data_IF_689854625335
#
_entry.id   IF_689854625335
#
_cell.length_a   1.000
_cell.length_b   1.000
_cell.length_c   1.000
_cell.angle_alpha   90.00
_cell.angle_beta   90.00
_cell.angle_gamma   90.00
#
_symmetry.space_group_name_H-M   'P 1'
#
loop_
_entity.id
_entity.type
_entity.pdbx_description
1 polymer ?
#
# COMPACT_ATOMS: atom_id res chain seq x y z
N UNK A 1 2.62 1.97 -10.65
CA UNK A 1 3.83 2.60 -9.36
C UNK A 1 5.30 2.06 -10.08
N UNK A 2 6.00 3.12 -9.63
CA UNK A 2 7.52 3.18 -9.63
C UNK A 2 8.27 3.19 -8.71
N UNK A 3 10.02 2.92 -8.50
CA UNK A 3 11.22 2.72 -7.80
C UNK A 3 11.25 3.54 -7.21
N UNK A 4 11.40 4.06 -6.29
CA UNK A 4 11.53 5.37 -5.45
C UNK A 4 12.77 4.94 -4.70
N UNK A 5 14.05 5.54 -4.37
CA UNK A 5 15.37 5.50 -4.05
C UNK A 5 15.23 6.88 -3.20
N UNK A 6 15.37 6.38 -1.64
CA UNK A 6 15.93 7.59 -0.53
C UNK A 6 17.89 7.64 -0.61
N UNK A 7 17.79 8.96 -0.66
CA UNK A 7 19.13 9.38 -0.25
C UNK A 7 20.05 8.77 0.50
N UNK A 8 19.11 7.50 1.27
CA UNK A 8 20.61 6.65 2.62
C UNK A 8 20.35 5.34 2.04
N UNK A 9 19.93 5.16 0.69
CA UNK A 9 19.96 3.85 0.15
C UNK A 9 18.59 2.66 -0.17
N UNK A 10 18.01 3.35 1.00
CA UNK A 10 16.79 2.47 1.09
C UNK A 10 15.54 2.55 -0.53
N UNK A 11 15.17 1.15 -0.86
CA UNK A 11 14.26 1.74 -2.19
C UNK A 11 12.69 1.19 -1.93
N UNK A 12 11.95 1.60 -2.37
CA UNK A 12 10.54 1.06 -2.01
C UNK A 12 9.53 1.83 -3.06
N UNK A 13 8.87 0.43 -3.34
CA UNK A 13 7.37 0.93 -4.60
C UNK A 13 7.11 2.47 -4.37
N UNK A 14 6.61 3.38 -4.95
CA UNK A 14 5.89 4.52 -5.22
C UNK A 14 4.69 4.52 -6.07
N UNK A 15 3.37 4.97 -5.53
CA UNK A 15 2.22 4.40 -6.03
C UNK A 15 1.63 5.92 -5.65
N UNK A 16 0.96 6.87 -6.89
CA UNK A 16 0.16 7.80 -6.46
C UNK A 16 -0.76 7.38 -7.22
N UNK A 17 -2.16 7.98 -6.05
CA UNK A 17 -3.23 7.91 -6.71
C UNK A 17 -4.22 9.14 -7.22
N UNK A 18 -4.56 8.75 -8.28
CA UNK A 18 -5.02 10.38 -9.34
C UNK A 18 -6.41 11.05 -8.58
N UNK A 19 -6.57 10.60 -7.67
CA UNK A 19 -8.55 10.64 -7.14
C UNK A 19 -7.89 10.88 -5.89
N UNK A 20 -6.69 10.83 -5.22
CA UNK A 20 -6.24 11.06 -4.11
C UNK A 20 -5.01 12.53 -3.77
N UNK A 21 -5.38 13.24 -4.77
CA UNK A 21 -3.93 14.31 -5.08
C UNK A 21 -3.08 14.62 -3.57
N UNK A 22 -2.16 15.00 -3.86
CA UNK A 22 -0.86 15.11 -3.08
C UNK A 22 -1.06 14.58 -1.99
N UNK A 23 -1.33 13.07 -2.13
CA UNK A 23 -0.83 11.76 -1.37
C UNK A 23 -0.30 10.54 -2.08
N UNK A 24 0.58 9.94 -1.72
CA UNK A 24 1.20 9.25 -1.99
C UNK A 24 1.60 7.69 -1.11
N UNK A 25 1.87 6.40 -1.42
CA UNK A 25 2.19 5.52 -0.69
C UNK A 25 3.69 5.08 -1.21
N UNK A 26 4.58 4.38 -0.27
CA UNK A 26 5.71 3.92 -0.16
C UNK A 26 5.61 2.43 0.42
N UNK A 27 5.92 1.69 -0.40
CA UNK A 27 5.41 0.10 -0.20
C UNK A 27 7.27 -0.30 -0.59
N UNK A 28 7.22 -1.22 0.64
CA UNK A 28 8.60 -1.73 0.95
C UNK A 28 8.70 -2.96 1.87
N UNK A 29 9.61 -4.45 1.92
CA UNK A 29 9.71 -5.02 2.80
C UNK A 29 9.97 -4.55 4.56
N UNK A 30 9.39 -4.77 5.03
CA UNK A 30 8.97 -4.61 6.66
C UNK A 30 10.66 -4.42 7.60
N UNK A 31 11.21 -5.83 7.09
CA UNK A 31 12.69 -5.96 7.46
C UNK A 31 13.65 -5.37 7.44
N UNK A 32 14.11 -5.34 5.93
CA UNK A 32 15.09 -4.60 4.80
C UNK A 32 14.90 -3.15 4.93
N UNK A 33 13.85 -2.92 4.85
CA UNK A 33 13.39 -1.17 4.49
C UNK A 33 13.57 -0.62 2.98
N UNK A 34 13.55 -2.26 2.17
CA UNK A 34 14.09 -2.26 0.76
C UNK A 34 12.38 -2.69 -0.35
N UNK A 35 12.60 -2.45 -1.29
CA UNK A 35 11.90 -3.78 -2.10
C UNK A 35 11.62 -4.75 -1.97
N UNK A 36 10.38 -5.12 -1.45
CA UNK A 36 10.46 -6.79 -1.11
C UNK A 36 10.49 -7.92 -2.04
N UNK A 37 11.76 -8.73 -2.08
CA UNK A 37 12.02 -9.72 -2.93
C UNK A 37 10.79 -10.60 -3.23
N UNK A 38 9.93 -10.87 -2.28
CA UNK A 38 8.93 -12.23 -2.72
C UNK A 38 7.82 -11.58 -1.98
N UNK A 39 7.22 -10.47 -2.68
CA UNK A 39 5.81 -9.87 -1.52
C UNK A 39 4.65 -10.53 -1.91
N UNK A 40 4.67 -12.09 -2.85
CA UNK A 40 3.82 -13.10 -2.54
C UNK A 40 3.46 -13.41 -0.93
N UNK A 41 4.88 -13.48 0.06
CA UNK A 41 5.28 -13.91 1.06
C UNK A 41 5.42 -13.17 1.59
N UNK A 42 6.32 -11.93 1.43
CA UNK A 42 7.16 -11.07 2.53
C UNK A 42 6.12 -10.44 3.26
N UNK A 43 6.71 -9.82 4.36
CA UNK A 43 5.68 -8.66 5.00
C UNK A 43 5.96 -7.11 4.20
N UNK A 44 4.63 -6.62 4.00
CA UNK A 44 5.06 -5.39 3.37
C UNK A 44 4.55 -4.39 4.39
N UNK A 45 5.45 -3.24 4.12
CA UNK A 45 5.13 -1.98 4.76
C UNK A 45 4.50 -1.37 4.17
N UNK A 46 3.32 -0.60 4.54
CA UNK A 46 2.52 0.70 3.32
C UNK A 46 2.53 1.94 4.24
N UNK A 47 3.12 2.96 3.93
CA UNK A 47 3.65 3.85 4.42
C UNK A 47 3.03 5.12 3.81
N UNK A 48 2.01 6.13 3.92
CA UNK A 48 1.13 6.95 3.31
C UNK A 48 1.77 8.36 3.70
N UNK A 49 1.74 9.20 2.40
CA UNK A 49 2.85 10.67 2.97
C UNK A 49 1.97 11.48 2.06
N UNK A 50 1.83 12.85 2.72
CA UNK A 50 1.77 14.01 2.15
C UNK A 50 2.88 14.45 1.45
N UNK A 51 2.75 14.94 0.04
CA UNK A 51 3.85 15.49 -0.74
C UNK A 51 4.40 17.62 -0.27
N UNK A 52 2.96 17.60 -0.01
CA UNK A 52 3.18 18.94 1.22
C UNK A 52 4.32 19.32 1.99
N UNK A 53 4.36 18.49 2.98
CA UNK A 53 5.12 18.31 4.03
C UNK A 53 6.66 17.11 4.14
N UNK A 54 6.37 16.39 3.40
CA UNK A 54 7.32 15.00 3.30
C UNK A 54 6.90 13.96 4.56
N UNK A 55 6.16 14.30 5.22
CA UNK A 55 5.64 13.54 6.59
C UNK A 55 5.11 12.06 6.02
N UNK A 56 5.19 11.42 6.92
CA UNK A 56 4.10 10.13 6.99
C UNK A 56 3.17 10.36 7.79
N UNK A 57 1.85 9.81 7.42
CA UNK A 57 0.51 10.45 8.07
C UNK A 57 -0.24 9.30 7.89
N UNK A 58 0.18 8.06 7.87
CA UNK A 58 -0.33 6.93 8.02
C UNK A 58 0.33 5.84 7.70
N UNK A 59 0.56 4.60 8.48
CA UNK A 59 1.05 3.08 8.09
C UNK A 59 0.36 1.65 8.36
N UNK A 60 0.63 0.97 7.35
CA UNK A 60 -0.03 -0.44 7.42
C UNK A 60 1.19 -1.61 7.46
N UNK A 61 1.25 -2.53 7.89
CA UNK A 61 1.88 -4.11 7.84
C UNK A 61 0.65 -5.08 7.36
N UNK A 62 1.34 -5.41 5.93
CA UNK A 62 0.19 -6.63 5.64
C UNK A 62 1.22 -7.76 5.16
N UNK A 63 0.89 -8.78 5.38
CA UNK A 63 1.48 -10.32 5.80
C UNK A 63 1.10 -10.81 4.27
N UNK A 64 2.07 -10.47 3.23
CA UNK A 64 2.05 -10.99 1.64
C UNK A 64 0.78 -10.88 0.99
N UNK A 65 0.76 -11.97 0.28
CA UNK A 65 -0.68 -12.11 -0.60
C UNK A 65 -2.24 -12.21 0.40
N UNK A 66 -1.57 -13.65 1.23
CA UNK A 66 -2.43 -13.64 1.82
C UNK A 66 -3.27 -12.41 2.93
N UNK A 67 -2.72 -11.61 3.55
CA UNK A 67 -2.68 -10.31 4.14
C UNK A 67 -3.25 -9.25 3.22
N UNK A 68 -2.80 -9.00 1.74
CA UNK A 68 -3.61 -8.02 1.10
C UNK A 68 -4.74 -8.56 0.24
N UNK A 69 -5.31 -9.80 0.47
CA UNK A 69 -6.04 -10.13 -0.14
C UNK A 69 -7.63 -10.38 1.40
N UNK A 70 -7.16 -10.32 2.34
CA UNK A 70 -7.72 -10.25 4.09
C UNK A 70 -8.23 -8.72 3.84
N UNK A 71 -7.09 -7.78 3.79
CA UNK A 71 -7.50 -6.59 3.64
C UNK A 71 -8.55 -5.98 2.77
N UNK A 72 -7.98 -6.29 1.43
CA UNK A 72 -9.08 -6.02 0.61
C UNK A 72 -10.70 -6.37 0.66
N UNK A 73 -11.04 -8.18 1.18
CA UNK A 73 -12.20 -8.83 1.76
C UNK A 73 -13.12 -7.55 3.01
N UNK A 74 -11.83 -7.12 3.62
CA UNK A 74 -12.29 -6.81 5.30
C UNK A 74 -12.72 -5.30 4.72
N UNK A 75 -12.14 -4.59 4.01
CA UNK A 75 -12.20 -2.97 3.90
C UNK A 75 -13.40 -2.68 2.39
N UNK A 76 -12.73 -3.43 1.38
CA UNK A 76 -13.83 -3.01 -0.09
C UNK A 76 -14.70 -4.39 -0.04
N UNK A 77 -14.45 -5.23 0.55
CA UNK A 77 -15.67 -5.75 0.47
C UNK A 77 -15.53 -7.07 -0.31
N UNK A 78 -14.76 -7.49 -1.38
CA UNK A 78 -14.14 -8.34 -2.24
C UNK A 78 -12.82 -9.16 -2.08
N UNK A 79 -13.16 -10.47 -2.18
CA UNK A 79 -11.77 -11.09 -2.74
C UNK A 79 -11.23 -11.51 -4.12
N UNK A 80 -10.16 -10.07 -4.95
CA UNK A 80 -9.91 -10.32 -5.89
C UNK A 80 -9.08 -11.51 -6.18
N UNK A 81 -8.64 -12.54 -5.43
CA UNK A 81 -8.27 -13.93 -6.02
C UNK A 81 -9.44 -15.04 -5.99
N UNK A 82 -10.82 -14.42 -5.70
CA UNK A 82 -11.71 -15.49 -6.15
C UNK A 82 -12.68 -15.26 -6.91
N UNK A 83 -12.11 -13.86 -7.68
CA UNK A 83 -12.66 -13.90 -9.03
C UNK A 83 -12.74 -14.65 -10.02
N UNK A 84 -13.64 -14.99 -10.79
CA UNK A 84 -13.49 -15.72 -12.02
C UNK A 84 -12.61 -15.96 -12.98
N UNK A 85 -11.48 -15.11 -13.35
CA UNK A 85 -11.01 -14.51 -14.04
C UNK A 85 -9.15 -15.37 -13.26
N UNK A 86 -9.49 -15.38 -11.91
CA UNK A 86 -8.16 -15.83 -11.04
C UNK A 86 -7.73 -15.83 -10.74
N UNK A 87 -6.44 -15.67 -10.45
CA UNK A 87 -5.52 -14.91 -9.55
C UNK A 87 -5.33 -13.39 -10.15
N UNK A 88 -4.96 -12.53 -8.80
CA UNK A 88 -4.20 -11.00 -9.58
C UNK A 88 -3.19 -11.18 -9.57
N UNK A 89 -2.53 -10.21 -10.48
CA UNK A 89 -1.32 -10.17 -10.65
C UNK A 89 -0.67 -9.74 -8.68
N UNK A 90 0.51 -10.52 -8.46
CA UNK A 90 1.36 -9.36 -6.89
C UNK A 90 0.69 -7.83 -7.09
N UNK A 91 1.62 -7.48 -8.09
CA UNK A 91 1.66 -6.12 -8.02
C UNK A 91 0.64 -5.32 -8.17
N UNK A 92 -0.53 -6.02 -9.22
CA UNK A 92 -1.89 -5.16 -9.15
C UNK A 92 -2.55 -5.12 -7.91
N UNK A 93 -2.24 -6.71 -7.25
CA UNK A 93 -3.31 -6.47 -5.66
C UNK A 93 -2.44 -5.59 -4.73
N UNK A 94 -0.92 -5.32 -4.71
CA UNK A 94 -0.28 -4.03 -4.25
C UNK A 94 -1.08 -3.09 -4.05
N UNK A 95 -0.65 -2.28 -6.06
CA UNK A 95 -1.29 -1.24 -6.07
C UNK A 95 -2.69 -1.00 -5.73
N UNK A 96 -3.53 -2.55 -6.03
CA UNK A 96 -5.31 -1.73 -5.40
C UNK A 96 -5.54 -1.43 -3.98
N UNK A 97 -4.74 -2.51 -3.58
CA UNK A 97 -4.14 -2.06 -1.64
C UNK A 97 -3.84 -0.82 -1.95
N UNK A 98 -3.04 -0.12 -1.96
CA UNK A 98 -2.90 1.45 -1.88
C UNK A 98 -3.40 2.34 -2.36
N UNK A 99 -4.19 2.30 -3.61
CA UNK A 99 -5.18 3.10 -3.76
C UNK A 99 -6.20 3.35 -2.96
N UNK A 100 -6.44 2.29 -2.56
CA UNK A 100 -8.08 1.78 -1.52
C UNK A 100 -7.05 2.95 -0.38
N UNK A 101 -6.09 2.24 0.46
CA UNK A 101 -5.54 3.21 1.76
C UNK A 101 -5.27 4.83 1.30
N UNK A 102 -5.10 5.25 0.42
CA UNK A 102 -4.68 6.43 -0.06
C UNK A 102 -6.60 7.35 -0.21
N UNK A 103 -6.79 6.61 -0.96
CA UNK A 103 -8.46 6.99 -1.23
C UNK A 103 -9.03 6.99 0.18
N UNK A 104 -9.13 6.23 1.00
CA UNK A 104 -9.76 6.34 2.66
C UNK A 104 -9.08 7.42 3.34
N UNK A 105 -7.61 7.64 3.06
CA UNK A 105 -6.99 8.84 3.99
C UNK A 105 -7.82 10.10 3.48
N UNK A 106 -7.82 10.03 1.68
CA UNK A 106 -7.86 11.42 1.25
C UNK A 106 -9.51 11.89 1.78
N UNK A 107 -10.65 10.94 1.40
CA UNK A 107 -11.89 10.90 2.25
C UNK A 107 -12.08 11.24 3.52
N UNK A 108 -11.34 10.57 4.47
CA UNK A 108 -11.37 11.22 6.10
C UNK A 108 -11.88 10.44 6.29
N UNK A 109 -11.59 8.65 6.04
CA UNK A 109 -12.01 7.68 6.90
C UNK A 109 -11.29 6.85 7.13
N UNK A 110 -9.61 7.80 7.39
CA UNK A 110 -8.35 6.88 7.80
C UNK A 110 -7.78 8.06 8.63
N UNK A 111 -8.47 8.75 9.86
CA UNK A 111 -7.57 9.81 11.00
C UNK A 111 -7.46 9.01 12.08
N UNK A 112 -6.10 8.78 12.12
CA UNK A 112 -5.42 8.21 13.38
C UNK A 112 -6.06 8.72 14.65
N UNK A 113 -6.70 9.98 14.94
CA UNK A 113 -7.01 10.38 16.66
C UNK A 113 -8.39 10.54 16.40
N UNK A 114 -9.28 9.92 16.26
CA UNK A 114 -10.82 9.35 16.61
C UNK A 114 -10.90 8.24 17.19
N UNK A 115 -10.60 8.03 18.69
CA UNK A 115 -10.61 7.43 19.83
C UNK A 115 -11.02 8.29 20.99
#
# INVERSE_FOLDING_TARGET
>A
MEIHKSGLGSTAWRFDEPDAPGLFALVYDARAMTIADKPETDRLTFVLFEESVNNPVGDIEIDGRAGLNLWYQTHVGHAPDKEPDGLLPIMELIENVAAHLLLRYFEGGLRPDEE
#
